data_IF_302558098385
#
_entry.id   IF_302558098385
#
_cell.length_a   1.000
_cell.length_b   1.000
_cell.length_c   1.000
_cell.angle_alpha   90.00
_cell.angle_beta   90.00
_cell.angle_gamma   90.00
#
_symmetry.space_group_name_H-M   'P 1'
#
loop_
_entity.id
_entity.type
_entity.pdbx_description
1 polymer ?
#
# COMPACT_ATOMS: atom_id res chain seq x y z
N UNK A 1 39.07 -43.04 -25.55
CA UNK A 1 39.16 -43.68 -26.14
C UNK A 1 38.60 -44.04 -27.15
N UNK A 2 38.03 -43.83 -28.73
CA UNK A 2 39.12 -42.61 -29.16
C UNK A 2 38.45 -42.09 -30.17
N UNK A 3 39.17 -40.29 -30.12
CA UNK A 3 39.45 -39.62 -31.49
C UNK A 3 37.69 -39.29 -32.23
N UNK A 4 37.52 -37.72 -32.51
CA UNK A 4 37.29 -37.17 -33.28
C UNK A 4 38.15 -37.05 -34.90
N UNK A 5 38.05 -36.50 -35.62
CA UNK A 5 37.16 -35.07 -36.79
C UNK A 5 36.77 -35.47 -37.82
N UNK A 6 36.41 -33.94 -38.41
CA UNK A 6 36.21 -33.43 -39.68
C UNK A 6 34.71 -33.60 -40.48
N UNK A 7 34.29 -32.55 -40.77
CA UNK A 7 33.73 -32.06 -41.80
C UNK A 7 33.74 -31.62 -43.54
N UNK A 8 33.08 -30.82 -44.09
CA UNK A 8 32.57 -29.75 -44.44
C UNK A 8 31.37 -30.47 -45.44
N UNK A 9 30.33 -29.18 -46.26
CA UNK A 9 30.27 -29.05 -47.41
C UNK A 9 29.38 -29.51 -47.96
N UNK A 10 28.20 -28.53 -48.46
CA UNK A 10 27.62 -27.95 -49.52
C UNK A 10 26.56 -28.78 -49.87
N UNK A 11 25.66 -27.93 -49.95
CA UNK A 11 24.50 -26.80 -51.28
C UNK A 11 23.19 -28.44 -52.18
N UNK A 12 22.15 -28.36 -52.20
CA UNK A 12 21.25 -27.28 -52.59
C UNK A 12 19.31 -27.54 -52.73
N UNK A 13 18.88 -26.31 -52.25
CA UNK A 13 17.79 -25.72 -52.80
C UNK A 13 16.64 -27.15 -53.49
N UNK A 14 15.24 -27.01 -52.98
CA UNK A 14 14.30 -26.18 -53.43
C UNK A 14 13.50 -24.92 -52.96
N UNK A 15 13.22 -24.15 -53.16
CA UNK A 15 12.20 -22.69 -52.90
C UNK A 15 11.08 -23.34 -53.40
N UNK A 16 10.32 -23.34 -51.61
CA UNK A 16 8.54 -22.87 -51.62
C UNK A 16 7.99 -21.85 -51.20
N UNK A 17 7.76 -21.14 -52.22
CA UNK A 17 7.41 -19.71 -51.86
C UNK A 17 5.91 -20.27 -51.02
N UNK A 18 5.13 -19.85 -49.62
CA UNK A 18 4.33 -19.61 -49.68
C UNK A 18 4.12 -18.50 -48.20
N UNK A 19 3.37 -17.49 -48.87
CA UNK A 19 2.58 -16.79 -48.42
C UNK A 19 2.69 -15.79 -46.93
N UNK A 20 3.14 -15.11 -47.15
CA UNK A 20 3.11 -13.63 -45.71
C UNK A 20 1.52 -13.80 -45.87
N UNK A 21 1.23 -13.99 -44.44
CA UNK A 21 0.13 -13.58 -43.48
C UNK A 21 0.34 -13.54 -41.94
N UNK A 22 1.15 -12.59 -41.62
CA UNK A 22 0.79 -12.58 -40.09
C UNK A 22 0.32 -11.49 -39.92
N UNK A 23 -1.12 -12.05 -39.30
CA UNK A 23 -2.53 -11.86 -38.76
C UNK A 23 -1.66 -10.99 -37.61
N UNK A 24 -1.32 -10.01 -37.59
CA UNK A 24 -1.28 -9.05 -36.39
C UNK A 24 -2.45 -9.24 -35.27
N UNK A 25 -2.25 -9.96 -34.60
CA UNK A 25 -3.52 -10.33 -33.23
C UNK A 25 -3.33 -9.21 -32.61
N UNK A 26 -4.17 -8.60 -33.21
CA UNK A 26 -4.12 -6.91 -32.29
C UNK A 26 -4.70 -7.32 -30.60
N UNK A 27 -3.71 -7.10 -29.52
CA UNK A 27 -3.88 -6.87 -28.32
C UNK A 27 -5.32 -5.71 -28.78
N UNK A 28 -6.33 -6.64 -27.72
CA UNK A 28 -7.63 -5.56 -27.83
C UNK A 28 -6.83 -4.85 -26.54
N UNK A 29 -6.73 -3.50 -26.77
CA UNK A 29 -6.49 -2.09 -26.02
C UNK A 29 -8.10 -1.92 -25.04
N UNK A 30 -7.83 -2.61 -24.02
CA UNK A 30 -8.92 -2.56 -23.44
C UNK A 30 -8.61 -1.30 -23.32
N UNK A 31 -9.98 -0.10 -23.44
CA UNK A 31 -9.99 1.35 -22.81
C UNK A 31 -9.54 0.84 -21.08
N UNK A 32 -8.65 1.93 -21.02
CA UNK A 32 -8.58 2.36 -19.14
C UNK A 32 -9.58 3.01 -19.13
N UNK A 33 -10.46 2.89 -18.25
CA UNK A 33 -11.71 4.42 -18.07
C UNK A 33 -10.72 5.73 -17.73
N UNK A 34 -10.58 6.86 -18.58
CA UNK A 34 -10.23 7.79 -18.15
C UNK A 34 -10.86 7.76 -17.12
N UNK A 35 -10.15 9.11 -16.22
CA UNK A 35 -10.86 9.48 -14.98
C UNK A 35 -11.82 10.41 -15.48
N UNK A 36 -13.13 9.92 -15.86
CA UNK A 36 -14.54 10.78 -15.95
C UNK A 36 -14.51 10.77 -14.55
N UNK A 37 -14.96 12.05 -13.66
CA UNK A 37 -15.44 11.85 -12.91
C UNK A 37 -17.45 11.84 -13.37
N UNK A 38 -17.44 10.73 -12.58
CA UNK A 38 -18.93 10.11 -13.11
C UNK A 38 -19.68 10.45 -11.69
N UNK A 39 -20.15 11.37 -11.14
CA UNK A 39 -21.11 11.75 -10.17
C UNK A 39 -22.43 10.24 -10.51
N UNK A 40 -21.73 9.05 -10.45
CA UNK A 40 -23.13 8.32 -10.36
C UNK A 40 -23.57 8.09 -9.10
N UNK A 41 -24.68 8.79 -8.84
CA UNK A 41 -25.93 8.72 -7.91
C UNK A 41 -26.82 6.94 -7.55
N UNK A 42 -25.39 6.13 -7.48
CA UNK A 42 -26.28 4.92 -7.05
C UNK A 42 -26.84 5.57 -5.87
N UNK A 43 -28.21 5.60 -5.80
CA UNK A 43 -29.51 5.72 -4.28
C UNK A 43 -28.79 4.36 -3.55
N UNK A 44 -27.62 4.75 -2.42
CA UNK A 44 -27.84 3.74 -1.34
C UNK A 44 -26.10 4.03 -0.95
N UNK A 45 -24.77 3.78 -1.73
CA UNK A 45 -23.65 4.09 -1.45
C UNK A 45 -22.91 4.93 -1.65
N UNK A 46 -22.42 5.77 -0.45
CA UNK A 46 -21.50 6.56 -0.17
C UNK A 46 -20.37 6.46 0.58
N UNK A 47 -18.98 5.97 0.45
CA UNK A 47 -18.06 5.44 1.18
C UNK A 47 -17.45 6.64 2.15
N UNK A 48 -17.35 7.78 1.25
CA UNK A 48 -16.95 8.68 2.63
C UNK A 48 -17.91 9.22 3.60
N UNK A 49 -19.49 8.79 3.62
CA UNK A 49 -20.35 9.03 4.63
C UNK A 49 -20.03 8.28 5.46
N UNK A 50 -20.15 6.47 4.84
CA UNK A 50 -19.54 5.23 5.59
C UNK A 50 -18.71 5.13 6.06
N UNK A 51 -17.14 5.99 5.48
CA UNK A 51 -16.26 5.99 6.68
C UNK A 51 -16.22 7.12 7.32
N UNK A 52 -16.86 8.28 7.70
CA UNK A 52 -16.95 9.13 8.46
C UNK A 52 -18.01 8.44 9.88
N UNK A 53 -19.10 7.63 9.37
CA UNK A 53 -19.81 7.13 11.05
C UNK A 53 -18.82 6.05 11.88
N UNK A 54 -18.01 5.46 10.85
CA UNK A 54 -17.19 4.76 11.61
C UNK A 54 -16.04 4.83 12.04
N UNK A 55 -15.49 5.67 11.49
CA UNK A 55 -14.09 6.88 11.82
C UNK A 55 -13.64 6.18 13.20
N UNK A 56 -14.28 7.22 13.93
CA UNK A 56 -13.93 7.18 15.46
C UNK A 56 -14.79 6.35 16.18
N UNK A 57 -15.93 5.49 16.02
CA UNK A 57 -16.72 4.52 16.92
C UNK A 57 -16.03 3.60 16.48
N UNK A 58 -15.29 3.05 15.68
CA UNK A 58 -14.45 1.62 15.40
C UNK A 58 -13.48 1.40 14.59
N UNK A 59 -12.81 2.41 13.94
CA UNK A 59 -11.52 2.22 13.13
C UNK A 59 -10.62 2.37 14.22
N UNK A 60 -10.71 3.77 14.74
CA UNK A 60 -9.73 3.87 16.22
C UNK A 60 -9.70 3.27 16.97
N UNK A 61 -10.73 2.87 17.53
CA UNK A 61 -10.72 1.88 18.83
C UNK A 61 -9.79 0.45 18.41
N UNK A 62 -10.52 -0.55 17.17
CA UNK A 62 -9.62 -1.13 16.40
C UNK A 62 -8.47 -1.13 16.42
N UNK A 63 -7.92 -0.23 15.66
CA UNK A 63 -6.52 0.14 15.60
C UNK A 63 -5.51 0.50 16.68
N UNK A 64 -6.49 1.12 17.59
CA UNK A 64 -5.22 1.21 19.48
C UNK A 64 -5.33 -0.24 19.69
N UNK A 65 -6.40 -0.84 19.47
CA UNK A 65 -5.97 -2.66 20.40
C UNK A 65 -5.43 -3.39 19.52
N UNK A 66 -5.36 -3.35 18.56
CA UNK A 66 -5.00 -4.03 17.28
C UNK A 66 -3.33 -4.09 17.02
N UNK A 67 -3.13 -2.74 16.79
CA UNK A 67 -1.49 -2.23 16.94
C UNK A 67 -0.57 -2.15 17.87
N UNK A 68 0.89 -3.34 17.39
CA UNK A 68 1.92 -3.48 17.98
C UNK A 68 3.03 -1.91 17.76
N UNK A 69 3.75 -2.15 18.66
CA UNK A 69 5.05 -1.34 18.21
C UNK A 69 5.73 -1.83 17.20
N UNK A 70 6.15 -0.87 16.25
CA UNK A 70 6.55 -1.32 14.92
C UNK A 70 7.30 -2.07 14.38
N UNK A 71 8.73 -1.85 15.21
CA UNK A 71 9.87 -2.61 15.34
C UNK A 71 9.64 -4.17 15.68
N UNK A 72 8.72 -4.25 16.53
CA UNK A 72 8.24 -6.30 17.13
C UNK A 72 7.17 -6.52 15.89
N UNK A 73 6.08 -5.60 15.62
CA UNK A 73 5.19 -6.37 14.13
C UNK A 73 6.20 -6.60 13.35
N UNK A 74 7.04 -5.70 12.58
CA UNK A 74 7.67 -5.69 11.44
C UNK A 74 9.22 -6.97 10.90
N UNK A 75 9.52 -6.74 13.20
CA UNK A 75 10.72 -8.16 12.82
C UNK A 75 9.60 -9.97 12.74
N UNK A 76 8.10 -9.83 13.49
CA UNK A 76 7.38 -11.22 13.18
C UNK A 76 7.09 -11.28 11.72
N UNK A 77 6.66 -9.47 11.20
CA UNK A 77 5.97 -10.02 10.27
C UNK A 77 7.04 -10.93 8.63
N UNK A 78 8.14 -10.47 9.10
CA UNK A 78 9.55 -11.11 7.86
C UNK A 78 9.55 -12.38 8.25
N UNK A 79 9.45 -13.00 9.62
CA UNK A 79 10.07 -14.19 10.09
C UNK A 79 8.18 -15.29 10.01
N UNK A 80 7.18 -14.21 10.06
CA UNK A 80 6.30 -15.29 10.46
C UNK A 80 5.01 -14.38 9.55
N UNK A 81 4.65 -13.85 8.60
CA UNK A 81 3.29 -13.28 8.33
C UNK A 81 1.92 -13.69 8.80
N UNK A 82 2.04 -15.01 8.88
CA UNK A 82 0.33 -15.47 8.91
C UNK A 82 0.63 -15.69 10.85
N UNK A 83 1.06 -15.64 11.77
CA UNK A 83 1.26 -15.26 12.77
C UNK A 83 0.98 -13.63 13.31
N UNK A 84 2.31 -13.08 12.72
CA UNK A 84 1.85 -11.25 12.53
C UNK A 84 0.59 -10.50 12.14
N UNK A 85 -0.19 -11.54 10.86
CA UNK A 85 -1.62 -11.22 10.55
C UNK A 85 -2.50 -11.26 11.54
N UNK A 86 -2.33 -12.79 12.09
CA UNK A 86 -3.41 -13.42 13.21
C UNK A 86 -3.35 -12.29 14.24
N UNK A 87 -2.49 -11.93 14.80
CA UNK A 87 -2.12 -10.69 16.04
C UNK A 87 -2.38 -8.96 15.72
N UNK A 88 -1.50 -8.66 14.44
CA UNK A 88 -1.81 -7.62 14.27
C UNK A 88 -2.53 -6.92 13.08
N UNK A 89 -3.04 -7.70 12.52
CA UNK A 89 -3.60 -7.49 11.16
C UNK A 89 -5.37 -8.39 10.95
N UNK A 90 -5.35 -8.61 9.48
CA UNK A 90 -7.01 -8.78 9.51
C UNK A 90 -6.99 -10.47 9.15
N UNK A 91 -6.86 -11.26 9.85
CA UNK A 91 -6.89 -12.74 10.33
C UNK A 91 -8.03 -13.65 8.71
N UNK A 92 -8.75 -12.49 8.17
CA UNK A 92 -10.04 -12.62 7.55
C UNK A 92 -9.72 -12.03 5.85
N UNK A 93 -8.41 -11.94 5.37
CA UNK A 93 -8.12 -10.98 4.70
C UNK A 93 -8.54 -12.13 3.19
N UNK A 94 -8.86 -11.45 2.49
CA UNK A 94 -8.72 -12.18 0.97
C UNK A 94 -7.73 -13.60 0.66
N UNK A 95 -8.01 -14.42 0.37
CA UNK A 95 -6.57 -15.78 0.44
C UNK A 95 -5.33 -15.09 -0.03
N UNK A 96 -5.70 -14.18 -1.24
CA UNK A 96 -4.28 -13.79 -2.55
C UNK A 96 -4.10 -12.10 -2.05
N UNK A 97 -4.59 -11.44 -1.66
CA UNK A 97 -4.64 -10.26 -0.55
C UNK A 97 -3.18 -10.65 0.18
N UNK A 98 -2.59 -9.25 -0.07
CA UNK A 98 -0.94 -9.37 0.77
C UNK A 98 -1.26 -8.82 2.40
N UNK A 99 -0.53 -9.40 3.50
CA UNK A 99 -0.99 -8.95 4.83
C UNK A 99 -0.72 -7.58 5.24
N UNK A 100 -1.77 -7.11 5.64
CA UNK A 100 -1.58 -5.56 6.48
C UNK A 100 -1.78 -5.83 7.76
N UNK A 101 -1.07 -4.84 8.52
CA UNK A 101 -0.64 -4.81 9.96
C UNK A 101 -0.76 -3.39 10.82
N UNK A 102 -1.57 -3.21 11.50
CA UNK A 102 -1.47 -1.95 11.83
C UNK A 102 -0.50 -1.90 12.74
N UNK A 103 -0.04 -0.38 13.43
CA UNK A 103 1.47 -0.65 14.09
C UNK A 103 1.70 0.45 14.89
N UNK A 104 2.03 1.02 15.93
CA UNK A 104 2.60 2.26 16.31
C UNK A 104 3.82 2.22 15.80
N UNK A 105 4.09 3.85 15.31
CA UNK A 105 5.57 3.80 15.01
C UNK A 105 5.59 5.20 15.98
N UNK A 106 6.85 5.41 16.12
CA UNK A 106 7.28 5.90 17.24
C UNK A 106 8.75 5.79 17.08
N UNK A 107 9.74 7.51 16.95
CA UNK A 107 10.55 7.85 16.71
C UNK A 107 10.85 8.83 16.29
N UNK A 108 12.45 8.89 15.75
CA UNK A 108 13.01 10.36 15.49
C UNK A 108 13.06 10.90 13.72
N UNK A 109 12.20 11.70 13.38
CA UNK A 109 12.19 11.83 11.74
C UNK A 109 13.66 12.49 11.45
N UNK A 110 14.39 11.79 10.30
CA UNK A 110 15.51 11.51 9.54
C UNK A 110 15.42 12.16 8.63
N UNK A 111 14.16 12.16 7.73
CA UNK A 111 14.05 12.99 6.66
C UNK A 111 12.44 13.21 6.26
N UNK A 112 12.17 13.84 5.43
CA UNK A 112 11.29 14.37 5.14
C UNK A 112 11.11 15.07 3.50
N UNK A 113 9.86 14.42 2.62
CA UNK A 113 9.61 14.76 1.32
C UNK A 113 8.15 15.52 1.49
N UNK A 114 8.45 17.05 1.44
CA UNK A 114 6.60 17.48 1.08
C UNK A 114 6.86 18.62 0.20
N UNK A 115 7.80 18.22 -1.03
CA UNK A 115 7.52 18.99 -2.38
C UNK A 115 6.59 18.43 -3.10
N UNK A 116 5.98 16.98 -2.99
CA UNK A 116 5.45 16.22 -3.75
C UNK A 116 3.83 16.45 -3.31
N UNK A 117 2.99 15.89 -3.86
CA UNK A 117 1.54 15.40 -3.43
C UNK A 117 1.51 14.59 -2.33
N UNK A 118 2.30 13.10 -2.75
CA UNK A 118 2.87 11.60 -1.97
C UNK A 118 3.71 12.07 -0.60
N UNK A 119 3.13 13.16 -0.84
CA UNK A 119 4.55 13.84 0.49
C UNK A 119 4.62 12.87 1.49
N UNK A 120 5.80 12.51 2.12
CA UNK A 120 6.11 11.28 2.96
C UNK A 120 7.31 12.02 4.29
N UNK A 121 7.20 11.53 5.32
CA UNK A 121 8.81 11.44 6.44
C UNK A 121 9.32 9.88 6.65
N UNK A 122 10.46 10.16 6.79
CA UNK A 122 10.60 8.74 7.20
C UNK A 122 11.66 8.77 8.63
N UNK A 123 11.36 7.61 9.46
CA UNK A 123 11.26 7.47 10.92
C UNK A 123 12.25 6.30 11.26
N UNK A 124 13.13 7.11 12.00
CA UNK A 124 14.02 6.15 12.73
C UNK A 124 13.52 5.93 13.74
N UNK A 125 13.25 4.86 14.40
CA UNK A 125 12.25 3.55 16.00
C UNK A 125 13.07 3.11 16.20
N UNK A 126 14.85 3.23 15.99
CA UNK A 126 15.16 2.38 17.11
C UNK A 126 16.79 3.08 17.54
N UNK A 127 16.98 4.37 17.30
CA UNK A 127 17.45 5.25 17.42
C UNK A 127 18.98 5.30 16.49
N UNK A 128 19.16 4.34 15.43
CA UNK A 128 20.61 3.87 14.94
C UNK A 128 20.79 4.95 13.54
N UNK A 129 19.83 5.75 13.27
CA UNK A 129 20.45 6.75 12.26
C UNK A 129 19.87 6.44 10.78
N UNK A 130 18.97 5.71 10.81
CA UNK A 130 18.65 5.13 9.60
C UNK A 130 17.13 5.25 9.54
N UNK A 131 16.39 4.98 8.53
CA UNK A 131 14.93 4.86 8.93
C UNK A 131 14.66 3.34 8.47
N UNK A 132 13.78 3.21 9.58
CA UNK A 132 12.99 1.70 9.29
C UNK A 132 11.82 1.72 8.94
N UNK A 133 10.75 2.95 9.05
CA UNK A 133 9.51 3.32 8.60
C UNK A 133 9.16 4.39 7.07
N UNK A 134 8.42 4.44 6.51
CA UNK A 134 8.25 5.74 5.59
C UNK A 134 6.56 6.03 5.80
N UNK A 135 5.85 7.11 6.45
CA UNK A 135 4.92 7.53 7.30
C UNK A 135 4.14 8.52 5.84
N UNK A 136 2.95 8.10 4.94
CA UNK A 136 2.60 9.26 4.21
C UNK A 136 2.11 10.42 4.95
N UNK A 137 2.41 11.40 4.96
CA UNK A 137 1.99 12.25 5.25
C UNK A 137 1.04 13.45 4.18
N UNK A 138 1.43 13.36 2.63
CA UNK A 138 0.83 13.81 1.71
C UNK A 138 -0.39 13.55 1.40
N UNK A 139 -1.78 14.61 0.86
CA UNK A 139 -2.90 14.28 0.52
C UNK A 139 -2.90 13.34 -0.84
N UNK A 140 -2.15 12.86 -1.51
CA UNK A 140 -2.22 12.25 -2.49
C UNK A 140 -1.33 10.43 -1.30
N UNK A 141 -2.20 10.08 -0.69
CA UNK A 141 -1.80 8.79 -0.31
C UNK A 141 -2.39 7.52 -1.06
N UNK A 142 -1.71 6.28 -1.45
CA UNK A 142 -1.36 5.08 -2.18
C UNK A 142 -1.88 3.99 -1.11
N UNK A 143 -2.41 3.70 -1.75
CA UNK A 143 -2.63 1.70 -1.19
C UNK A 143 -4.26 1.74 -0.39
N UNK A 144 -4.11 0.70 0.50
CA UNK A 144 -5.51 0.60 1.20
C UNK A 144 -5.48 -0.22 2.62
N UNK A 145 -4.07 0.31 3.46
CA UNK A 145 -3.39 -0.29 4.54
C UNK A 145 -4.47 -0.01 5.78
N UNK A 146 -5.12 0.92 5.69
CA UNK A 146 -6.12 1.49 6.86
C UNK A 146 -7.40 0.44 6.74
N UNK A 147 -7.90 0.38 5.56
CA UNK A 147 -9.27 0.20 5.14
C UNK A 147 -8.59 -1.87 5.46
N UNK A 148 -7.91 -2.58 4.82
CA UNK A 148 -7.39 -3.91 4.65
C UNK A 148 -6.70 -4.32 6.08
N UNK A 149 -6.50 -3.36 7.18
CA UNK A 149 -6.41 -4.07 8.24
C UNK A 149 -7.27 -4.38 9.62
N UNK A 150 -8.69 -3.79 8.78
CA UNK A 150 -10.23 -3.89 9.99
C UNK A 150 -10.37 -5.19 9.41
N UNK A 151 -10.57 -6.61 10.44
CA UNK A 151 -11.23 -7.44 10.63
C UNK A 151 -12.23 -7.28 10.37
N UNK A 152 -13.19 -6.23 10.99
CA UNK A 152 -14.71 -6.20 10.39
C UNK A 152 -15.18 -5.66 8.99
N UNK A 153 -14.24 -5.30 8.23
CA UNK A 153 -14.32 -4.89 6.92
C UNK A 153 -14.06 -5.93 5.71
N UNK A 154 -14.57 -6.28 4.81
CA UNK A 154 -15.10 -7.75 3.98
C UNK A 154 -15.22 -7.37 2.69
N UNK A 155 -14.85 -8.14 1.58
CA UNK A 155 -14.70 -7.48 0.61
C UNK A 155 -16.63 -8.11 0.00
N UNK A 156 -16.83 -9.11 0.54
CA UNK A 156 -18.44 -9.28 0.70
C UNK A 156 -19.24 -8.38 1.47
N UNK A 157 -19.24 -7.70 2.23
CA UNK A 157 -19.79 -6.86 2.68
C UNK A 157 -20.37 -5.80 1.52
N UNK A 158 -19.47 -5.96 0.36
CA UNK A 158 -20.03 -4.92 -0.52
C UNK A 158 -20.32 -5.36 -2.05
N UNK A 159 -21.28 -4.79 -2.59
CA UNK A 159 -22.11 -5.23 -3.90
C UNK A 159 -20.24 -5.23 -4.86
N UNK A 160 -19.73 -5.37 -4.49
CA UNK A 160 -18.49 -5.36 -6.19
C UNK A 160 -17.32 -4.13 -6.00
N UNK A 161 -16.21 -5.07 -6.98
CA UNK A 161 -14.88 -4.72 -6.46
C UNK A 161 -14.49 -3.09 -7.00
N UNK A 162 -15.36 -2.28 -7.63
CA UNK A 162 -15.46 -0.94 -7.64
C UNK A 162 -15.91 -0.43 -5.89
N UNK A 163 -16.66 -0.64 -5.47
CA UNK A 163 -17.31 -0.17 -4.60
C UNK A 163 -16.38 -0.41 -3.23
N UNK A 164 -15.95 -1.73 -2.96
CA UNK A 164 -15.12 -1.68 -2.16
C UNK A 164 -13.55 -1.18 -2.44
N UNK A 165 -13.03 -0.67 -3.77
CA UNK A 165 -11.71 0.10 -3.93
C UNK A 165 -12.14 1.65 -3.37
N UNK A 166 -13.64 1.90 -3.96
CA UNK A 166 -13.98 3.68 -3.29
C UNK A 166 -13.86 3.44 -2.14
N UNK A 167 -14.36 2.57 -1.13
CA UNK A 167 -14.36 2.54 0.14
C UNK A 167 -13.09 2.58 0.88
N UNK A 168 -11.94 1.87 0.11
CA UNK A 168 -10.53 2.04 0.46
C UNK A 168 -9.84 3.53 -0.01
N UNK A 169 -10.09 3.81 -0.48
CA UNK A 169 -9.96 5.30 -1.33
C UNK A 169 -10.71 6.20 -0.72
N UNK A 170 -11.54 6.14 0.35
CA UNK A 170 -12.40 7.12 1.23
C UNK A 170 -11.90 7.30 2.26
N UNK A 171 -11.29 6.04 3.24
CA UNK A 171 -10.42 5.67 4.06
C UNK A 171 -9.34 6.98 3.93
N UNK A 172 -8.52 6.94 3.11
CA UNK A 172 -7.52 7.55 2.68
C UNK A 172 -7.82 8.82 2.98
N UNK A 173 -8.78 9.37 1.83
CA UNK A 173 -9.36 10.88 1.74
C UNK A 173 -9.54 11.44 3.41
N UNK A 174 -10.32 10.31 4.31
CA UNK A 174 -10.74 10.88 5.49
C UNK A 174 -9.52 10.85 6.36
N UNK A 175 -8.28 10.39 6.18
CA UNK A 175 -7.25 10.35 7.35
C UNK A 175 -6.26 11.57 6.51
N UNK A 176 -6.90 11.94 5.59
CA UNK A 176 -5.80 13.20 4.78
C UNK A 176 -6.71 14.26 5.56
N UNK A 177 -7.88 14.06 5.33
CA UNK A 177 -8.79 15.43 5.61
C UNK A 177 -8.81 15.65 7.62
N UNK A 178 -8.33 14.55 8.04
CA UNK A 178 -8.43 14.80 9.93
C UNK A 178 -7.89 14.79 10.35
N UNK A 179 -6.02 14.32 9.33
CA UNK A 179 -4.91 14.22 10.23
C UNK A 179 -3.66 14.77 9.99
N UNK A 180 -3.88 14.65 8.17
CA UNK A 180 -2.99 15.03 7.30
C UNK A 180 -2.60 16.44 7.20
N UNK A 181 -3.71 16.82 6.87
CA UNK A 181 -3.74 18.13 6.39
C UNK A 181 -3.42 19.27 7.79
N UNK A 182 -3.53 18.61 8.92
CA UNK A 182 -3.23 19.60 10.45
C UNK A 182 -1.72 19.44 10.56
N UNK A 183 -0.53 18.36 9.65
CA UNK A 183 0.48 18.42 10.04
C UNK A 183 1.18 19.39 9.83
N UNK A 184 2.04 19.94 10.61
CA UNK A 184 3.63 20.94 9.86
C UNK A 184 4.31 20.69 8.84
N UNK A 185 4.36 21.14 7.75
CA UNK A 185 5.15 20.72 6.50
C UNK A 185 6.38 21.40 6.16
N UNK A 186 6.73 22.20 7.48
CA UNK A 186 8.21 22.54 7.48
C UNK A 186 8.99 22.23 8.88
N UNK A 187 9.99 22.01 8.86
CA UNK A 187 11.12 21.42 9.90
C UNK A 187 10.88 20.25 10.33
N UNK A 188 10.10 18.98 9.60
CA UNK A 188 10.42 18.23 10.50
C UNK A 188 10.83 17.15 10.80
N UNK A 189 12.50 17.57 10.30
CA UNK A 189 13.65 16.65 10.41
C UNK A 189 13.97 16.90 12.09
N UNK A 190 14.41 15.97 12.43
CA UNK A 190 14.81 16.18 14.30
C UNK A 190 13.80 15.67 15.10
N UNK A 191 12.83 16.23 14.47
CA UNK A 191 11.17 16.07 15.58
C UNK A 191 10.99 14.69 15.87
N UNK A 192 10.09 14.55 17.11
CA UNK A 192 9.71 13.45 16.71
C UNK A 192 8.31 13.42 16.40
N UNK A 193 7.95 11.74 16.08
CA UNK A 193 6.82 11.37 15.42
C UNK A 193 6.31 10.30 16.72
N UNK A 194 4.71 10.32 16.88
CA UNK A 194 4.19 9.53 17.09
C UNK A 194 2.60 9.07 16.07
N UNK A 195 2.67 7.78 15.24
CA UNK A 195 1.60 7.77 14.65
C UNK A 195 1.57 6.48 15.03
N UNK A 196 -0.36 6.04 14.81
CA UNK A 196 -0.89 4.97 14.76
C UNK A 196 -1.71 4.83 13.58
N UNK A 197 -1.04 3.84 12.76
CA UNK A 197 -1.75 3.40 11.20
C UNK A 197 -1.48 1.87 11.00
N UNK A 198 -1.75 1.83 9.34
CA UNK A 198 -1.16 0.91 8.96
C UNK A 198 -0.56 0.60 7.72
N UNK A 199 0.50 -0.93 7.83
CA UNK A 199 0.48 -0.97 6.12
C UNK A 199 0.70 -2.61 5.71
N UNK A 200 1.18 -2.29 4.34
CA UNK A 200 0.92 -3.88 4.03
C UNK A 200 2.23 -4.06 3.55
N UNK A 201 2.54 -5.48 3.93
CA UNK A 201 3.69 -5.62 3.49
C UNK A 201 4.34 -6.30 2.40
N UNK A 202 5.17 -5.87 1.84
CA UNK A 202 5.77 -5.55 0.43
C UNK A 202 6.85 -6.54 0.37
N UNK A 203 7.52 -7.46 -0.39
CA UNK A 203 8.96 -7.71 -0.64
C UNK A 203 9.29 -6.98 -1.29
N UNK A 204 11.02 -6.57 -0.92
CA UNK A 204 12.10 -5.93 -1.05
C UNK A 204 12.82 -4.96 -0.22
N UNK A 205 13.51 -4.12 -1.01
CA UNK A 205 14.71 -3.16 0.10
C UNK A 205 14.11 -1.76 0.42
N UNK A 206 12.70 -1.59 0.20
CA UNK A 206 11.91 -0.54 0.38
C UNK A 206 11.34 -0.35 1.63
N UNK A 207 11.32 0.54 2.24
CA UNK A 207 10.90 1.51 3.81
C UNK A 207 9.38 0.36 3.41
N UNK A 208 8.65 -0.18 4.50
CA UNK A 208 7.58 0.06 4.86
C UNK A 208 6.77 1.26 4.70
N UNK A 209 5.80 1.48 3.99
CA UNK A 209 4.56 2.66 3.50
C UNK A 209 3.63 2.45 4.62
N UNK A 210 3.88 3.25 5.73
CA UNK A 210 2.90 3.36 6.83
C UNK A 210 1.74 5.02 6.26
N UNK A 211 0.51 4.57 6.64
CA UNK A 211 -0.73 4.72 6.06
C UNK A 211 -1.01 5.07 7.51
N UNK A 212 -0.96 6.36 8.35
CA UNK A 212 -1.51 7.16 9.44
C UNK A 212 -3.04 7.18 10.02
N UNK A 213 -3.69 6.76 10.68
CA UNK A 213 -4.89 7.18 11.13
C UNK A 213 -4.74 8.20 11.88
N UNK A 214 -3.98 8.15 12.92
CA UNK A 214 -3.93 8.88 13.89
C UNK A 214 -1.91 9.37 13.69
N UNK A 215 -1.47 10.81 14.02
CA UNK A 215 -0.25 10.78 13.91
C UNK A 215 -0.17 12.36 14.83
N UNK A 216 1.27 12.74 15.73
CA UNK A 216 1.64 13.53 16.35
C UNK A 216 2.88 14.04 16.08
N UNK A 217 3.58 15.09 15.77
CA UNK A 217 4.92 15.38 15.73
C UNK A 217 4.91 16.43 16.91
N UNK A 218 6.26 15.93 17.67
CA UNK A 218 6.54 16.50 18.81
C UNK A 218 7.14 18.36 18.36
N UNK A 219 7.61 19.01 19.23
CA UNK A 219 7.96 20.20 19.24
C UNK A 219 9.21 20.35 18.11
N UNK A 220 9.53 21.26 17.72
CA UNK A 220 10.70 22.04 17.22
C UNK A 220 12.06 21.36 17.56
N UNK A 221 12.94 20.88 17.13
CA UNK A 221 14.26 20.72 18.02
C UNK A 221 14.72 22.23 18.44
#
# INVERSE_FOLDING_TARGET
>A
MLSKPIGPIKATWPILALVAGIGLSACKILPTPSAQGGAGNVSGFNADKMVEEIWASKVIPHLQEKAGPFAEVHALAKTDQAAAGAKYGNPKKQANSPWTFAVRVEGKIIAANTQSRAATMDIDVDGDGKADARVQIGPAMRGTALRDSLDFVQFNDFTNQIDFAQFGKAFNAYADKTVLSKLPREALEGRTAKVLGAYTIEGGQDLPLVTPAEAEIGPKP
#
